data_IF_099160269423
#
_entry.id   IF_099160269423
#
_cell.length_a   1.000
_cell.length_b   1.000
_cell.length_c   1.000
_cell.angle_alpha   90.00
_cell.angle_beta   90.00
_cell.angle_gamma   90.00
#
_symmetry.space_group_name_H-M   'P 1'
#
loop_
_entity.id
_entity.type
_entity.pdbx_description
1 polymer ?
#
# COMPACT_ATOMS: atom_id res chain seq x y z
N UNK A 1 -19.23 33.67 -12.90
CA UNK A 1 -19.26 32.40 -11.69
C UNK A 1 -19.58 31.56 -12.45
N UNK A 2 -18.93 29.98 -12.47
CA UNK A 2 -19.30 28.71 -13.40
C UNK A 2 -20.45 28.39 -12.71
N UNK A 3 -21.47 27.69 -13.81
CA UNK A 3 -22.47 27.04 -13.09
C UNK A 3 -21.86 25.46 -13.29
N UNK A 4 -21.59 25.40 -11.96
CA UNK A 4 -21.18 23.66 -11.77
C UNK A 4 -22.23 23.01 -11.96
N UNK A 5 -23.27 22.66 -12.22
CA UNK A 5 -24.54 21.60 -12.45
C UNK A 5 -24.70 21.67 -13.61
N UNK A 6 -24.68 22.92 -14.69
CA UNK A 6 -24.57 22.52 -16.10
C UNK A 6 -23.16 21.78 -16.67
N UNK A 7 -22.25 22.33 -16.02
CA UNK A 7 -20.72 22.07 -16.20
C UNK A 7 -20.58 20.64 -16.32
N UNK A 8 -21.25 20.19 -15.17
CA UNK A 8 -21.88 18.70 -15.08
C UNK A 8 -22.62 17.53 -15.86
N UNK A 9 -23.58 18.01 -16.05
CA UNK A 9 -24.62 17.84 -17.15
C UNK A 9 -23.95 17.76 -18.42
N UNK A 10 -23.52 18.68 -18.83
CA UNK A 10 -22.88 18.54 -20.30
C UNK A 10 -21.91 18.12 -20.71
N UNK A 11 -20.92 17.88 -19.58
CA UNK A 11 -19.32 17.01 -19.61
C UNK A 11 -19.87 15.53 -19.23
N UNK A 12 -20.58 15.33 -18.30
CA UNK A 12 -20.98 13.44 -17.71
C UNK A 12 -22.11 12.90 -18.42
N UNK A 13 -22.98 13.80 -19.24
CA UNK A 13 -24.14 13.33 -20.02
C UNK A 13 -24.88 13.29 -19.25
N UNK A 14 -25.60 13.37 -17.97
CA UNK A 14 -25.96 13.20 -16.94
C UNK A 14 -27.07 14.46 -16.66
N UNK A 15 -27.98 14.07 -15.40
CA UNK A 15 -29.15 14.56 -15.43
C UNK A 15 -29.17 14.88 -13.74
N UNK A 16 -29.09 15.47 -13.25
CA UNK A 16 -28.64 16.11 -11.76
C UNK A 16 -30.03 16.47 -11.01
N UNK A 17 -30.33 15.41 -10.15
CA UNK A 17 -31.66 15.68 -9.34
C UNK A 17 -31.89 16.63 -8.74
N UNK A 18 -33.01 17.46 -8.07
CA UNK A 18 -32.97 18.10 -7.02
C UNK A 18 -32.01 17.79 -5.49
N UNK A 19 -31.82 16.77 -5.36
CA UNK A 19 -31.17 16.10 -3.94
C UNK A 19 -29.57 15.94 -4.87
N UNK A 20 -29.01 16.63 -5.62
CA UNK A 20 -27.69 16.42 -6.32
C UNK A 20 -27.46 15.06 -6.39
N UNK A 21 -28.62 14.09 -7.13
CA UNK A 21 -28.08 12.61 -7.41
C UNK A 21 -28.25 12.42 -8.71
N UNK A 22 -27.38 11.89 -9.55
CA UNK A 22 -27.86 11.58 -11.12
C UNK A 22 -27.59 9.72 -11.44
N UNK A 23 -27.94 9.34 -11.85
CA UNK A 23 -27.71 7.95 -13.06
C UNK A 23 -26.26 8.04 -13.13
N UNK A 24 -25.83 6.65 -13.04
CA UNK A 24 -24.10 6.51 -13.29
C UNK A 24 -24.21 6.83 -15.02
N UNK A 25 -23.22 7.68 -15.70
CA UNK A 25 -22.95 7.16 -16.93
C UNK A 25 -22.07 6.24 -17.77
N UNK A 26 -21.77 5.17 -16.73
CA UNK A 26 -21.28 3.95 -16.88
C UNK A 26 -22.29 2.94 -17.15
N UNK A 27 -23.76 3.53 -16.65
CA UNK A 27 -24.45 2.31 -17.10
C UNK A 27 -24.40 1.71 -18.51
N UNK A 28 -24.99 0.60 -18.13
CA UNK A 28 -25.48 -0.38 -19.81
C UNK A 28 -23.89 -0.67 -20.22
N UNK A 29 -22.61 -0.02 -19.87
CA UNK A 29 -21.36 -0.19 -20.57
C UNK A 29 -20.59 -1.32 -19.08
N UNK A 30 -20.62 -0.83 -18.22
CA UNK A 30 -20.20 -1.63 -16.89
C UNK A 30 -20.85 -2.42 -16.29
N UNK A 31 -21.94 -1.84 -16.10
CA UNK A 31 -23.02 -2.76 -15.31
C UNK A 31 -24.51 -2.65 -15.20
N UNK A 32 -24.97 -3.58 -15.10
CA UNK A 32 -26.82 -3.97 -15.88
C UNK A 32 -27.38 -2.86 -14.71
N UNK A 33 -27.17 -1.90 -14.17
CA UNK A 33 -28.16 -1.17 -13.29
C UNK A 33 -29.14 -0.36 -14.48
N UNK A 34 -30.74 -0.80 -14.00
CA UNK A 34 -31.79 -0.14 -14.34
C UNK A 34 -31.38 1.30 -14.73
N UNK A 35 -31.82 1.96 -16.13
CA UNK A 35 -32.87 2.81 -15.62
C UNK A 35 -33.29 3.71 -14.87
N UNK A 36 -32.77 4.87 -14.40
CA UNK A 36 -33.02 5.04 -13.01
C UNK A 36 -32.58 5.29 -11.68
N UNK A 37 -30.88 4.79 -11.32
CA UNK A 37 -30.78 4.03 -10.80
C UNK A 37 -30.22 5.58 -9.98
N UNK A 38 -29.89 6.10 -8.69
CA UNK A 38 -29.74 7.20 -7.88
C UNK A 38 -28.04 7.05 -7.99
N UNK A 39 -27.30 6.01 -8.29
CA UNK A 39 -25.72 5.80 -8.02
C UNK A 39 -24.52 6.63 -7.95
N UNK A 40 -24.81 8.04 -8.32
CA UNK A 40 -24.33 8.87 -8.33
C UNK A 40 -24.43 9.75 -6.74
N UNK A 41 -23.96 9.96 -6.22
CA UNK A 41 -24.20 11.54 -5.00
C UNK A 41 -22.94 12.70 -5.73
N UNK A 42 -23.58 13.50 -6.12
CA UNK A 42 -22.50 15.25 -6.20
C UNK A 42 -22.75 15.73 -5.04
N UNK A 43 -21.28 16.67 -4.31
CA UNK A 43 -21.36 17.53 -3.33
C UNK A 43 -20.97 18.87 -3.59
N UNK A 44 -21.65 19.60 -3.80
CA UNK A 44 -21.22 21.10 -4.20
C UNK A 44 -20.65 22.12 -3.02
N UNK A 45 -19.27 22.24 -2.86
CA UNK A 45 -18.64 23.32 -1.66
C UNK A 45 -19.49 24.86 -1.05
N UNK A 46 -19.91 24.53 -0.67
CA UNK A 46 -20.27 26.20 -0.26
C UNK A 46 -19.26 27.19 -0.40
N UNK A 47 -18.43 26.59 -0.45
CA UNK A 47 -16.70 27.81 -0.45
C UNK A 47 -16.47 28.17 -1.78
N UNK A 48 -17.52 27.85 -2.73
CA UNK A 48 -17.14 27.88 -4.48
C UNK A 48 -16.16 26.81 -4.92
N UNK A 49 -15.83 25.97 -3.85
CA UNK A 49 -14.60 24.69 -4.31
C UNK A 49 -15.32 23.49 -5.03
N UNK A 50 -14.51 23.06 -5.93
CA UNK A 50 -14.85 22.15 -6.73
C UNK A 50 -15.96 20.90 -6.21
N UNK A 51 -16.72 20.95 -7.11
CA UNK A 51 -18.05 19.52 -6.76
C UNK A 51 -16.92 18.38 -6.97
N UNK A 52 -17.53 17.65 -5.65
CA UNK A 52 -16.92 15.92 -5.90
C UNK A 52 -18.26 14.86 -6.20
N UNK A 53 -17.95 14.18 -6.80
CA UNK A 53 -18.49 12.74 -6.82
C UNK A 53 -18.24 11.66 -6.13
N UNK A 54 -19.46 10.50 -5.86
CA UNK A 54 -19.23 9.30 -5.30
C UNK A 54 -20.14 8.46 -6.21
N UNK A 55 -19.42 7.23 -7.21
CA UNK A 55 -20.39 6.37 -7.48
C UNK A 55 -20.05 5.39 -6.99
N UNK A 56 -21.47 4.52 -6.54
CA UNK A 56 -21.62 3.41 -5.38
C UNK A 56 -21.03 2.56 -6.11
N UNK A 57 -20.59 2.09 -7.64
CA UNK A 57 -20.81 1.03 -8.38
C UNK A 57 -19.09 0.52 -7.70
N UNK A 58 -18.90 -0.09 -7.59
CA UNK A 58 -17.64 -1.15 -7.24
C UNK A 58 -16.57 -1.07 -8.98
N UNK A 59 -17.67 -1.61 -9.64
CA UNK A 59 -16.84 -1.92 -11.28
C UNK A 59 -16.73 -0.02 -11.98
N UNK A 60 -17.26 0.63 -11.40
CA UNK A 60 -17.17 2.04 -12.38
C UNK A 60 -16.08 2.95 -11.67
N UNK A 61 -14.90 2.49 -10.66
CA UNK A 61 -14.31 3.17 -10.14
C UNK A 61 -12.76 3.88 -10.98
N UNK A 62 -12.29 3.09 -11.78
CA UNK A 62 -11.48 3.28 -12.24
C UNK A 62 -12.06 4.37 -14.01
N UNK A 63 -13.02 3.96 -14.37
CA UNK A 63 -13.80 4.85 -15.81
C UNK A 63 -14.08 6.19 -14.67
N UNK A 64 -14.57 6.12 -13.88
CA UNK A 64 -15.20 7.28 -12.71
C UNK A 64 -13.87 8.03 -12.54
N UNK A 65 -12.92 7.68 -11.93
CA UNK A 65 -11.56 8.52 -11.84
C UNK A 65 -11.30 9.42 -13.08
N UNK A 66 -11.43 8.53 -14.19
CA UNK A 66 -10.51 9.51 -15.14
C UNK A 66 -12.05 10.41 -15.68
N UNK A 67 -13.23 10.10 -15.73
CA UNK A 67 -13.92 10.88 -15.95
C UNK A 67 -14.03 12.22 -15.26
N UNK A 68 -13.98 12.23 -13.70
CA UNK A 68 -13.71 13.26 -12.53
C UNK A 68 -12.07 14.00 -13.23
N UNK A 69 -11.39 13.36 -13.44
CA UNK A 69 -9.95 13.96 -13.84
C UNK A 69 -10.60 14.98 -15.40
N UNK A 70 -10.88 14.72 -16.06
CA UNK A 70 -12.07 15.21 -17.40
C UNK A 70 -12.36 16.56 -16.90
N UNK A 71 -13.57 16.23 -16.04
CA UNK A 71 -14.67 17.55 -15.77
C UNK A 71 -13.62 18.34 -14.85
N UNK A 72 -12.61 18.20 -13.90
CA UNK A 72 -11.54 18.90 -13.83
C UNK A 72 -11.03 19.80 -14.58
N UNK A 73 -10.33 19.13 -15.47
CA UNK A 73 -9.70 19.48 -16.37
C UNK A 73 -10.66 21.39 -17.10
N UNK A 74 -12.01 20.47 -17.72
CA UNK A 74 -13.02 21.31 -18.11
C UNK A 74 -13.60 22.56 -17.35
N UNK A 75 -13.61 22.01 -16.16
CA UNK A 75 -13.89 23.54 -15.12
C UNK A 75 -12.71 24.72 -14.73
N UNK A 76 -11.39 24.07 -15.19
CA UNK A 76 -10.52 24.97 -15.23
C UNK A 76 -10.33 25.59 -16.33
N UNK A 77 -10.09 24.98 -17.48
CA UNK A 77 -10.46 25.75 -18.80
C UNK A 77 -11.36 27.00 -18.88
N UNK A 78 -12.65 26.39 -18.67
CA UNK A 78 -13.96 27.28 -18.44
C UNK A 78 -13.50 28.47 -17.12
N UNK A 79 -12.68 28.73 -16.60
CA UNK A 79 -12.65 29.14 -14.83
C UNK A 79 -11.26 30.07 -15.34
N UNK A 80 -10.38 29.43 -16.83
CA UNK A 80 -8.85 30.36 -17.47
C UNK A 80 -9.37 31.36 -18.12
N UNK A 81 -10.91 32.19 -18.64
CA UNK A 81 -11.11 33.05 -19.70
C UNK A 81 -9.97 34.23 -19.64
N UNK A 82 -9.90 34.60 -21.18
CA UNK A 82 -8.61 35.16 -21.01
C UNK A 82 -8.98 36.97 -20.44
N UNK A 83 -7.45 37.42 -19.68
CA UNK A 83 -8.02 38.60 -18.86
C UNK A 83 -7.75 39.70 -20.28
N UNK A 84 -8.42 39.52 -20.69
CA UNK A 84 -7.56 41.27 -22.01
C UNK A 84 -7.55 42.06 -21.16
N UNK A 85 -6.06 42.62 -21.55
CA UNK A 85 -5.59 43.33 -21.50
C UNK A 85 -4.29 43.44 -20.13
N UNK A 86 -3.30 43.18 -21.27
CA UNK A 86 -1.76 43.50 -20.89
C UNK A 86 -0.50 42.93 -21.79
N UNK A 87 -0.68 43.98 -22.97
CA UNK A 87 0.44 43.84 -23.87
C UNK A 87 1.35 45.04 -23.42
N UNK A 88 2.03 44.49 -22.35
CA UNK A 88 3.47 45.58 -22.56
C UNK A 88 4.83 44.81 -22.03
N UNK A 89 5.83 44.80 -22.66
CA UNK A 89 6.93 44.49 -22.17
C UNK A 89 7.28 43.35 -21.04
N UNK A 90 7.48 42.41 -21.57
CA UNK A 90 8.22 41.29 -21.25
C UNK A 90 9.71 40.62 -22.23
N UNK A 91 10.90 41.26 -21.31
CA UNK A 91 11.90 41.00 -21.32
C UNK A 91 12.22 39.00 -22.37
N UNK A 92 12.91 38.75 -23.35
CA UNK A 92 13.49 37.32 -24.02
C UNK A 92 13.44 36.35 -22.53
N UNK A 93 12.45 35.83 -22.45
CA UNK A 93 12.47 34.14 -20.85
C UNK A 93 13.66 33.43 -22.04
N UNK A 94 14.83 33.36 -21.34
CA UNK A 94 15.39 32.11 -21.36
C UNK A 94 14.84 30.93 -21.34
N UNK A 95 14.47 30.31 -22.83
CA UNK A 95 14.46 28.86 -23.30
C UNK A 95 14.70 27.75 -21.90
N UNK A 96 13.47 27.70 -21.29
CA UNK A 96 14.02 26.86 -20.17
C UNK A 96 13.33 25.24 -21.37
N UNK A 97 14.78 24.63 -20.92
CA UNK A 97 14.78 23.08 -21.32
C UNK A 97 13.22 22.49 -21.08
N UNK A 98 12.89 21.80 -22.85
CA UNK A 98 11.57 21.10 -22.29
C UNK A 98 11.31 20.15 -21.10
N UNK A 99 10.65 20.09 -20.46
CA UNK A 99 9.94 19.26 -19.44
C UNK A 99 10.61 18.03 -19.59
N UNK A 100 11.23 17.33 -18.86
CA UNK A 100 11.37 15.56 -19.22
C UNK A 100 9.23 15.04 -19.50
N UNK A 101 9.55 14.18 -20.61
CA UNK A 101 8.48 13.53 -21.01
C UNK A 101 7.53 13.27 -19.55
N UNK A 102 6.44 13.35 -19.47
CA UNK A 102 5.69 12.65 -18.34
C UNK A 102 6.06 11.18 -18.43
N UNK A 103 6.42 10.47 -17.58
CA UNK A 103 6.45 9.12 -17.74
C UNK A 103 5.03 8.64 -17.53
N UNK A 104 5.06 7.76 -18.70
CA UNK A 104 3.65 7.25 -18.64
C UNK A 104 3.09 6.43 -17.35
N UNK A 105 2.28 6.23 -16.56
CA UNK A 105 2.26 5.61 -15.22
C UNK A 105 2.36 3.66 -15.76
N UNK A 106 3.62 3.55 -15.18
CA UNK A 106 3.81 1.76 -15.11
C UNK A 106 2.45 0.97 -15.32
N UNK A 107 1.46 0.88 -16.03
CA UNK A 107 0.14 -0.02 -15.57
C UNK A 107 0.58 -1.23 -14.95
N UNK A 108 0.22 -2.21 -13.85
CA UNK A 108 0.42 -3.38 -13.43
C UNK A 108 0.10 -4.32 -14.84
N UNK A 109 0.49 -5.29 -14.90
CA UNK A 109 0.44 -6.96 -15.08
C UNK A 109 -0.85 -7.17 -15.15
N UNK A 110 -1.78 -7.50 -16.03
CA UNK A 110 -2.99 -8.42 -15.41
C UNK A 110 -2.52 -9.85 -15.03
N UNK A 111 -2.99 -10.23 -13.94
CA UNK A 111 -3.06 -11.64 -13.09
C UNK A 111 -3.40 -12.51 -14.38
N UNK A 112 -1.93 -13.87 -14.60
CA UNK A 112 -2.33 -15.03 -15.73
C UNK A 112 -2.24 -16.18 -14.74
N UNK A 113 -3.75 -16.00 -13.90
CA UNK A 113 -3.33 -17.80 -12.79
C UNK A 113 -2.68 -18.92 -13.76
N UNK A 114 -2.93 -19.34 -14.90
CA UNK A 114 -2.25 -20.37 -15.56
C UNK A 114 -0.94 -20.02 -15.73
N UNK A 115 -0.46 -19.09 -15.61
CA UNK A 115 1.17 -18.85 -15.53
C UNK A 115 1.83 -19.02 -14.14
N UNK A 116 0.81 -18.22 -12.94
CA UNK A 116 1.17 -18.39 -11.50
C UNK A 116 1.22 -19.96 -11.22
N UNK A 117 0.18 -20.43 -11.39
CA UNK A 117 0.55 -21.91 -11.42
C UNK A 117 2.01 -22.87 -11.85
N UNK A 118 2.02 -22.62 -13.08
CA UNK A 118 2.93 -23.10 -14.09
C UNK A 118 4.28 -22.50 -13.43
N UNK A 119 4.08 -21.68 -12.68
CA UNK A 119 5.70 -20.56 -12.58
C UNK A 119 5.84 -21.76 -10.77
N UNK A 120 4.73 -22.02 -9.87
CA UNK A 120 4.38 -22.78 -9.01
C UNK A 120 4.69 -24.51 -9.16
N UNK A 121 4.69 -24.85 -10.10
CA UNK A 121 4.44 -25.84 -10.46
C UNK A 121 6.44 -26.16 -10.36
N UNK A 122 6.93 -25.48 -11.00
CA UNK A 122 8.41 -25.41 -11.86
C UNK A 122 8.97 -25.64 -9.75
N UNK A 123 8.52 -24.56 -8.97
CA UNK A 123 9.44 -24.91 -7.17
C UNK A 123 9.91 -26.37 -7.24
N UNK A 124 11.11 -26.20 -7.41
CA UNK A 124 11.74 -27.78 -6.71
C UNK A 124 11.34 -28.56 -5.27
N UNK A 125 10.84 -27.56 -4.42
CA UNK A 125 9.96 -28.02 -3.21
C UNK A 125 8.81 -27.61 -3.12
N UNK A 126 8.05 -29.31 -3.28
CA UNK A 126 6.44 -29.35 -3.24
C UNK A 126 5.88 -28.33 -2.34
N UNK A 127 6.12 -28.67 -1.04
CA UNK A 127 5.78 -28.17 0.18
C UNK A 127 6.36 -27.30 0.86
N UNK A 128 6.14 -25.58 0.36
CA UNK A 128 7.08 -24.82 1.40
C UNK A 128 6.49 -24.62 2.33
N UNK A 129 6.56 -24.10 3.36
CA UNK A 129 6.57 -24.40 4.56
C UNK A 129 6.57 -23.09 5.62
N UNK A 130 6.45 -22.60 6.12
CA UNK A 130 6.82 -21.81 7.00
C UNK A 130 7.31 -22.02 8.18
N UNK A 131 7.90 -23.39 8.25
CA UNK A 131 8.99 -23.84 9.13
C UNK A 131 10.14 -24.30 8.33
N UNK A 132 10.06 -24.64 7.16
CA UNK A 132 10.95 -24.46 6.26
C UNK A 132 11.88 -23.03 5.83
N UNK A 133 10.96 -22.17 6.21
CA UNK A 133 11.71 -20.49 6.00
C UNK A 133 12.33 -20.37 7.35
N UNK A 134 11.55 -20.56 8.25
CA UNK A 134 12.27 -20.26 9.71
C UNK A 134 13.40 -21.45 9.76
N UNK A 135 13.55 -22.45 9.48
CA UNK A 135 14.68 -23.61 9.48
C UNK A 135 15.58 -22.53 8.50
N UNK A 136 15.88 -22.25 7.35
CA UNK A 136 16.77 -21.44 6.70
C UNK A 136 16.79 -20.03 7.00
N UNK A 137 16.06 -19.46 8.04
CA UNK A 137 16.09 -17.90 8.17
C UNK A 137 17.58 -17.57 8.97
N UNK A 138 18.28 -16.42 8.45
CA UNK A 138 19.70 -16.00 8.62
C UNK A 138 19.48 -15.38 10.51
N UNK A 139 18.30 -15.09 10.89
CA UNK A 139 18.04 -14.78 12.57
C UNK A 139 16.97 -15.36 12.66
N UNK A 140 17.48 -16.02 13.75
CA UNK A 140 16.80 -17.11 14.41
C UNK A 140 15.40 -16.55 15.22
N UNK A 141 14.72 -17.38 14.63
CA UNK A 141 13.11 -16.51 15.35
C UNK A 141 12.79 -17.19 16.19
N UNK A 142 12.26 -16.31 17.38
CA UNK A 142 12.21 -16.80 18.87
C UNK A 142 10.67 -17.87 18.83
N UNK A 143 10.50 -18.77 19.32
CA UNK A 143 9.16 -19.54 19.61
C UNK A 143 8.16 -18.41 20.12
N UNK A 144 8.32 -17.63 21.18
CA UNK A 144 7.31 -16.78 21.60
C UNK A 144 7.19 -15.56 20.45
N UNK A 145 5.82 -15.52 19.84
CA UNK A 145 5.00 -14.77 18.73
C UNK A 145 5.06 -13.34 19.50
N UNK A 146 5.50 -12.88 20.71
CA UNK A 146 5.14 -11.54 20.95
C UNK A 146 6.58 -10.78 21.10
N UNK A 147 7.82 -11.60 20.66
CA UNK A 147 8.85 -10.95 20.58
C UNK A 147 8.51 -10.58 18.68
N UNK A 148 8.16 -11.53 17.60
CA UNK A 148 8.27 -11.22 16.41
C UNK A 148 8.59 -10.00 15.67
N UNK A 149 7.58 -8.99 15.98
CA UNK A 149 7.41 -7.31 15.83
C UNK A 149 8.73 -6.55 15.52
N UNK A 150 9.14 -6.72 17.43
CA UNK A 150 10.09 -6.07 17.71
C UNK A 150 11.51 -6.43 16.81
N UNK A 151 11.64 -8.16 17.09
CA UNK A 151 12.83 -8.52 16.22
C UNK A 151 12.88 -8.37 14.56
N UNK A 152 11.85 -7.63 14.20
CA UNK A 152 11.19 -7.98 12.87
C UNK A 152 11.90 -6.27 12.38
N UNK A 153 11.36 -5.58 13.16
CA UNK A 153 11.66 -4.02 13.34
C UNK A 153 13.53 -3.23 13.89
N UNK A 154 13.68 -4.37 14.46
CA UNK A 154 15.12 -3.98 15.36
C UNK A 154 16.34 -4.90 14.52
N UNK A 155 16.36 -6.04 13.22
CA UNK A 155 16.62 -6.42 12.70
C UNK A 155 16.93 -5.57 11.31
N UNK A 156 15.69 -4.83 11.04
CA UNK A 156 15.69 -4.67 9.15
C UNK A 156 16.15 -2.71 9.46
N UNK A 157 15.76 -2.18 10.20
CA UNK A 157 15.65 -0.38 10.42
C UNK A 157 16.94 -0.47 11.22
N UNK A 158 17.45 1.03 10.45
CA UNK A 158 18.98 1.14 11.28
C UNK A 158 18.30 2.08 12.97
N UNK A 159 19.62 1.27 13.62
CA UNK A 159 19.18 1.57 15.39
C UNK A 159 18.92 3.81 15.28
N UNK A 160 17.60 3.86 15.70
CA UNK A 160 17.63 5.39 15.95
C UNK A 160 16.27 5.83 15.20
N UNK A 161 15.87 4.67 13.69
CA UNK A 161 14.95 5.13 12.99
C UNK A 161 13.42 4.52 13.57
N UNK A 162 12.94 5.87 13.65
CA UNK A 162 11.34 5.82 14.26
C UNK A 162 10.30 4.89 12.95
N UNK A 163 10.11 3.78 13.13
CA UNK A 163 8.86 2.94 12.97
C UNK A 163 7.06 3.32 13.41
N UNK A 164 6.42 3.50 12.31
CA UNK A 164 4.92 4.09 12.96
C UNK A 164 4.09 2.73 12.90
N UNK A 165 3.47 2.24 14.00
CA UNK A 165 2.44 0.71 14.10
C UNK A 165 1.33 1.75 14.38
N UNK A 166 0.45 0.29 13.92
CA UNK A 166 -1.26 0.51 13.93
C UNK A 166 -2.36 -0.20 14.04
N UNK A 167 -3.14 -0.01 15.30
CA UNK A 167 -4.38 -0.93 15.71
C UNK A 167 -5.49 -0.56 14.66
N UNK A 168 -5.77 0.25 13.75
CA UNK A 168 -6.40 0.99 12.66
C UNK A 168 -6.33 1.43 11.58
N UNK A 169 -6.65 1.02 10.53
CA UNK A 169 -5.66 0.95 9.12
C UNK A 169 -5.87 2.65 9.08
N UNK A 170 -6.90 3.01 9.25
CA UNK A 170 -7.61 4.63 8.84
C UNK A 170 -6.34 5.79 9.11
N UNK A 171 -5.72 5.19 10.70
CA UNK A 171 -5.14 5.91 11.86
C UNK A 171 -3.86 6.71 10.58
N UNK A 172 -2.85 7.84 11.64
CA UNK A 172 -1.90 8.28 11.52
C UNK A 172 -0.82 7.85 11.63
N UNK A 173 -1.20 6.51 12.50
CA UNK A 173 -0.31 5.72 13.71
C UNK A 173 -0.79 6.35 15.22
N UNK A 174 -0.88 5.05 15.85
CA UNK A 174 -1.61 5.34 17.41
C UNK A 174 -0.13 4.57 18.09
N UNK A 175 0.99 4.25 17.47
CA UNK A 175 2.32 3.97 18.37
C UNK A 175 3.69 4.07 17.16
N UNK A 176 4.69 4.24 17.93
CA UNK A 176 6.18 4.81 17.79
C UNK A 176 7.21 3.45 17.90
N UNK A 177 8.26 2.49 17.44
CA UNK A 177 9.36 2.14 17.77
C UNK A 177 10.22 2.82 17.41
N UNK A 178 11.23 2.92 17.98
CA UNK A 178 12.22 3.18 17.73
C UNK A 178 13.13 2.60 17.58
N UNK A 179 13.82 1.90 16.38
CA UNK A 179 14.35 0.12 15.78
C UNK A 179 15.50 0.45 16.93
N UNK A 180 16.29 -0.43 17.45
CA UNK A 180 17.32 -1.14 17.92
C UNK A 180 17.51 -0.30 19.47
N UNK A 181 16.01 -0.07 20.40
CA UNK A 181 15.76 0.60 21.49
C UNK A 181 14.92 -0.63 21.76
N UNK A 182 14.32 0.00 23.68
CA UNK A 182 13.30 -0.48 23.97
C UNK A 182 12.87 0.56 24.31
N UNK A 183 11.99 1.89 23.33
CA UNK A 183 11.66 3.32 23.52
C UNK A 183 10.06 2.82 22.27
N UNK A 184 9.09 2.81 22.91
CA UNK A 184 7.60 2.65 22.81
C UNK A 184 6.95 3.69 23.21
N UNK A 185 6.18 4.72 22.20
CA UNK A 185 5.26 5.57 22.55
C UNK A 185 4.05 5.49 21.97
N UNK A 186 2.69 6.03 22.51
CA UNK A 186 1.60 5.73 22.02
C UNK A 186 1.75 7.29 21.65
N UNK A 187 0.78 7.52 20.44
CA UNK A 187 0.75 8.71 20.09
C UNK A 187 -0.03 9.81 20.15
N UNK A 188 -0.23 10.41 20.30
CA UNK A 188 -1.74 11.80 20.16
C UNK A 188 -1.58 11.75 18.46
N UNK A 189 -3.64 11.48 18.34
CA UNK A 189 -4.15 11.24 17.36
C UNK A 189 -4.13 12.89 16.82
N UNK A 190 -3.70 13.73 17.22
CA UNK A 190 -3.82 15.22 16.29
C UNK A 190 -2.52 15.90 17.03
N UNK A 191 -1.86 16.78 15.64
CA UNK A 191 -1.06 17.56 16.18
C UNK A 191 -1.34 18.35 17.93
N UNK A 192 -0.22 18.78 18.30
CA UNK A 192 -0.07 19.60 19.45
C UNK A 192 -0.32 18.45 20.57
N UNK A 193 -0.66 17.21 20.40
CA UNK A 193 -1.30 16.29 21.75
C UNK A 193 0.67 14.94 21.67
N UNK A 194 1.53 15.65 22.59
CA UNK A 194 2.02 14.77 23.29
C UNK A 194 2.50 13.09 23.47
N UNK A 195 3.01 12.67 22.90
CA UNK A 195 3.40 11.37 23.39
C UNK A 195 3.48 10.67 23.95
N UNK A 196 3.31 9.75 24.89
CA UNK A 196 3.00 8.90 25.86
C UNK A 196 4.08 7.81 25.91
N UNK A 197 5.03 7.28 26.23
CA UNK A 197 5.72 6.10 26.67
C UNK A 197 4.80 4.99 26.92
N UNK A 198 5.56 3.98 26.28
CA UNK A 198 4.21 2.78 26.09
C UNK A 198 5.19 1.76 26.69
N UNK A 199 5.04 0.61 27.81
CA UNK A 199 5.62 -0.50 27.66
C UNK A 199 6.03 -1.73 26.98
N UNK A 200 5.37 -1.31 26.06
CA UNK A 200 5.52 -2.22 24.94
C UNK A 200 4.65 -2.21 23.67
N UNK A 201 4.65 -2.94 21.82
CA UNK A 201 4.04 -2.44 21.33
C UNK A 201 2.94 -2.88 21.65
N UNK A 202 1.20 -2.98 20.60
CA UNK A 202 0.25 -3.72 20.21
C UNK A 202 0.19 -4.86 19.98
N UNK A 203 -0.05 -6.11 20.54
CA UNK A 203 0.19 -7.61 20.60
C UNK A 203 -1.19 -7.88 19.52
N UNK A 204 -2.31 -7.02 19.53
CA UNK A 204 -3.63 -7.79 18.96
C UNK A 204 -4.16 -6.35 18.69
N UNK A 205 -5.39 -6.60 17.66
CA UNK A 205 -6.25 -5.60 17.03
C UNK A 205 -7.21 -5.99 16.74
N UNK A 206 -8.28 -5.70 16.41
CA UNK A 206 -9.55 -6.10 15.94
C UNK A 206 -9.65 -6.63 14.45
N UNK A 207 -8.64 -5.75 13.59
CA UNK A 207 -8.41 -6.53 12.16
C UNK A 207 -6.86 -6.84 12.24
N UNK A 208 -6.05 -6.85 13.36
CA UNK A 208 -4.53 -6.56 13.60
C UNK A 208 -3.57 -5.88 13.72
N UNK A 209 -2.27 -5.94 13.83
CA UNK A 209 -1.89 -5.04 13.64
C UNK A 209 -0.75 -4.61 12.22
N UNK A 210 -0.49 -3.71 12.07
CA UNK A 210 0.09 -2.99 10.83
C UNK A 210 1.03 -2.17 11.86
N UNK A 211 2.71 -1.92 10.52
CA UNK A 211 3.43 -0.89 10.64
C UNK A 211 3.74 -0.64 9.01
N UNK A 212 4.42 0.75 9.23
CA UNK A 212 4.98 1.51 8.25
C UNK A 212 5.69 0.79 7.86
N UNK A 213 5.99 0.61 6.08
CA UNK A 213 7.24 -0.19 6.19
C UNK A 213 8.59 0.60 5.98
N UNK A 214 8.20 2.19 5.56
CA UNK A 214 9.31 2.87 5.31
C UNK A 214 9.45 3.71 6.62
N UNK A 215 10.58 3.63 7.43
CA UNK A 215 11.02 4.47 8.20
C UNK A 215 10.42 6.27 8.18
N UNK A 216 10.48 7.11 9.40
CA UNK A 216 9.39 8.40 9.06
C UNK A 216 10.35 9.15 10.36
N UNK A 217 10.20 10.21 9.73
CA UNK A 217 10.34 11.97 11.49
C UNK A 217 9.66 10.94 12.24
N UNK A 218 8.55 10.63 12.52
CA UNK A 218 7.78 10.57 13.92
C UNK A 218 7.14 11.86 14.08
N UNK A 219 7.26 12.64 12.95
CA UNK A 219 6.03 14.14 13.67
C UNK A 219 5.01 14.22 12.52
N UNK A 220 4.30 15.28 13.11
CA UNK A 220 3.65 15.57 12.04
C UNK A 220 4.16 16.46 11.00
N UNK A 221 4.19 16.60 10.30
CA UNK A 221 4.67 17.12 8.46
C UNK A 221 3.44 17.77 7.64
N UNK A 222 2.94 19.11 6.50
CA UNK A 222 2.45 18.98 5.88
C UNK A 222 2.11 18.00 5.00
N UNK A 223 1.35 17.83 4.20
CA UNK A 223 1.37 16.57 3.45
C UNK A 223 0.91 17.34 2.08
N UNK A 224 1.70 17.36 1.29
CA UNK A 224 1.54 17.94 -0.22
C UNK A 224 0.77 17.83 -0.82
N UNK A 225 -0.30 16.41 -1.03
CA UNK A 225 -1.29 15.76 -1.33
C UNK A 225 -2.93 16.42 -0.99
N UNK A 226 -2.54 16.79 0.30
CA UNK A 226 -3.87 16.87 1.01
C UNK A 226 -4.13 18.67 1.71
N UNK A 227 -5.13 19.63 1.74
CA UNK A 227 -5.48 20.75 1.68
C UNK A 227 -6.26 20.56 3.10
N UNK A 228 -5.89 20.74 4.21
CA UNK A 228 -6.23 21.54 5.34
C UNK A 228 -7.82 22.14 5.18
N UNK A 229 -8.78 21.75 5.84
CA UNK A 229 -10.50 22.52 5.86
C UNK A 229 -10.13 23.64 6.32
N UNK A 230 -10.26 24.96 5.81
CA UNK A 230 -9.66 26.49 6.54
C UNK A 230 -8.40 26.39 5.35
N UNK A 231 -7.75 26.54 4.59
CA UNK A 231 -6.54 25.91 3.57
C UNK A 231 -5.52 25.79 4.06
N UNK A 232 -4.28 25.56 3.24
CA UNK A 232 -3.11 25.23 3.42
C UNK A 232 -3.04 23.68 3.54
N UNK A 233 -1.62 23.12 4.00
CA UNK A 233 -1.46 21.76 3.86
C UNK A 233 -1.78 21.06 5.33
N UNK A 234 -2.77 20.50 4.71
CA UNK A 234 -3.06 19.03 6.12
C UNK A 234 -1.95 18.81 6.76
N UNK A 235 -1.92 18.67 7.99
CA UNK A 235 -0.92 17.63 8.75
C UNK A 235 -1.26 16.27 8.84
N UNK A 236 -0.19 15.70 8.76
CA UNK A 236 -0.31 14.24 8.58
C UNK A 236 1.18 13.54 9.11
N UNK A 237 1.40 12.05 9.64
CA UNK A 237 2.26 11.03 9.64
C UNK A 237 2.58 10.21 8.53
N UNK A 238 2.09 10.11 7.94
CA UNK A 238 1.67 8.92 6.75
C UNK A 238 1.57 9.40 5.41
N UNK A 239 2.97 9.68 4.78
CA UNK A 239 2.63 10.30 3.77
C UNK A 239 4.13 10.18 3.46
N UNK A 240 4.45 10.39 2.04
CA UNK A 240 6.20 10.22 1.59
C UNK A 240 7.10 11.37 1.97
N UNK A 241 6.55 12.31 2.63
CA UNK A 241 7.42 13.47 2.99
C UNK A 241 7.34 13.10 4.33
N UNK A 242 7.14 12.43 4.55
CA UNK A 242 7.34 11.94 6.31
C UNK A 242 8.15 11.23 6.39
N UNK A 243 8.19 10.41 5.60
CA UNK A 243 9.61 9.31 5.56
C UNK A 243 10.73 9.57 5.17
N UNK A 244 11.54 8.89 5.70
CA UNK A 244 13.26 9.38 5.87
C UNK A 244 14.05 8.47 4.68
N UNK A 245 13.78 7.26 4.50
CA UNK A 245 13.92 6.72 3.09
C UNK A 245 12.80 5.14 2.94
N UNK A 246 13.18 4.44 1.67
CA UNK A 246 12.01 3.35 1.39
C UNK A 246 12.79 2.60 1.46
N UNK A 247 13.01 2.04 2.29
CA UNK A 247 13.97 0.18 2.45
C UNK A 247 13.65 -0.71 1.36
N UNK A 248 12.00 -0.84 1.94
CA UNK A 248 11.24 -1.85 1.76
C UNK A 248 10.53 -1.94 0.52
N UNK A 249 9.66 -2.74 -0.70
CA UNK A 249 9.21 -3.23 -1.42
C UNK A 249 8.06 -4.42 -0.72
N UNK A 250 6.89 -4.35 -0.45
CA UNK A 250 5.80 -5.02 0.10
C UNK A 250 5.66 -5.81 -0.87
N UNK A 251 5.27 -6.85 -1.27
CA UNK A 251 4.74 -8.21 -2.00
C UNK A 251 3.87 -9.16 -1.21
N UNK A 252 2.40 -8.77 -1.86
CA UNK A 252 1.68 -9.68 -0.84
C UNK A 252 0.50 -10.22 -2.41
N UNK A 253 -0.60 -11.03 -1.84
CA UNK A 253 -1.22 -11.36 -3.38
C UNK A 253 -2.86 -11.79 -2.41
N UNK A 254 -3.66 -11.03 -2.47
CA UNK A 254 -4.83 -11.64 -2.40
C UNK A 254 -5.82 -12.68 -3.03
N UNK A 255 -5.06 -12.67 -4.54
CA UNK A 255 -5.72 -13.53 -5.85
C UNK A 255 -5.61 -14.76 -5.61
N UNK A 256 -4.48 -15.27 -5.52
CA UNK A 256 -3.43 -16.44 -5.47
C UNK A 256 -3.12 -17.44 -4.01
N UNK A 257 -3.71 -18.56 -4.17
CA UNK A 257 -3.86 -18.81 -2.87
C UNK A 257 -2.51 -19.13 -2.39
N UNK A 258 -2.01 -19.05 -0.68
CA UNK A 258 -0.91 -18.94 -0.39
C UNK A 258 0.22 -20.05 -0.50
N UNK A 259 -0.08 -21.17 -0.85
CA UNK A 259 0.80 -22.00 -1.01
C UNK A 259 1.65 -21.73 -2.48
N UNK A 260 0.79 -21.61 -3.31
CA UNK A 260 1.04 -21.23 -4.76
C UNK A 260 1.78 -20.08 -4.62
N UNK A 261 1.36 -18.57 -4.17
CA UNK A 261 2.03 -17.66 -3.74
C UNK A 261 3.42 -17.75 -3.28
N UNK A 262 3.38 -18.82 -2.22
CA UNK A 262 4.48 -19.32 -1.41
C UNK A 262 5.77 -19.31 -2.13
N UNK A 263 5.50 -20.88 -2.89
CA UNK A 263 6.04 -21.68 -4.38
C UNK A 263 7.03 -20.01 -4.90
N UNK A 264 5.96 -19.60 -5.95
CA UNK A 264 6.97 -18.27 -6.20
C UNK A 264 7.50 -17.43 -5.80
N UNK A 265 7.31 -17.16 -4.75
CA UNK A 265 7.85 -16.29 -3.46
C UNK A 265 9.25 -16.53 -3.48
N UNK A 266 9.62 -18.05 -3.09
CA UNK A 266 10.89 -18.57 -2.84
C UNK A 266 11.16 -18.65 -3.94
N UNK A 267 11.06 -18.82 -5.34
CA UNK A 267 11.88 -18.41 -6.26
C UNK A 267 12.95 -17.85 -7.07
N UNK A 268 12.13 -16.77 -6.39
CA UNK A 268 12.56 -15.03 -6.87
C UNK A 268 14.10 -15.05 -6.76
N UNK A 269 14.78 -14.25 -7.38
CA UNK A 269 15.91 -13.71 -7.61
C UNK A 269 15.88 -12.49 -7.10
N UNK A 270 15.22 -12.21 -6.06
CA UNK A 270 15.18 -10.78 -5.23
C UNK A 270 15.57 -10.87 -4.09
N UNK A 271 16.37 -9.61 -3.51
CA UNK A 271 16.55 -9.33 -1.64
C UNK A 271 15.55 -9.67 -1.00
N UNK A 272 14.92 -11.05 -0.30
CA UNK A 272 14.28 -10.91 0.06
C UNK A 272 14.73 -11.27 1.43
N UNK A 273 14.11 -10.09 2.12
CA UNK A 273 14.38 -9.16 3.74
C UNK A 273 13.32 -10.30 4.57
N UNK A 274 12.20 -10.74 4.26
CA UNK A 274 11.62 -10.93 5.54
C UNK A 274 10.80 -11.66 4.64
N UNK A 275 9.68 -12.67 5.02
CA UNK A 275 8.87 -13.76 4.82
C UNK A 275 7.68 -14.18 5.96
N UNK A 276 6.09 -13.38 5.80
CA UNK A 276 5.57 -13.73 7.48
C UNK A 276 4.02 -13.49 7.10
N UNK A 277 3.10 -14.00 7.79
CA UNK A 277 1.60 -14.49 7.26
C UNK A 277 0.74 -13.05 7.92
N UNK A 278 -0.34 -12.87 6.87
CA UNK A 278 -1.15 -11.91 7.42
C UNK A 278 -2.30 -12.14 8.71
N UNK A 279 -1.96 -13.44 9.05
CA UNK A 279 -2.99 -14.11 9.92
C UNK A 279 -4.46 -14.40 9.37
N UNK A 280 -4.51 -14.46 7.86
CA UNK A 280 -5.50 -14.72 6.76
C UNK A 280 -5.17 -15.29 5.44
N UNK A 281 -5.39 -15.17 4.48
CA UNK A 281 -5.43 -15.55 3.40
C UNK A 281 -3.56 -15.04 2.63
N UNK A 282 -3.12 -13.76 3.38
CA UNK A 282 -2.11 -13.43 2.52
C UNK A 282 -0.49 -13.71 2.98
N UNK A 283 0.41 -14.15 2.06
CA UNK A 283 1.96 -14.32 2.53
C UNK A 283 2.22 -12.87 2.55
N UNK A 284 2.80 -11.89 3.41
CA UNK A 284 3.87 -10.60 2.89
C UNK A 284 5.02 -11.18 2.66
N UNK A 285 5.64 -10.09 1.35
CA UNK A 285 7.28 -10.40 1.49
C UNK A 285 7.71 -9.12 1.46
N UNK A 286 9.07 -8.84 2.15
CA UNK A 286 9.72 -7.46 2.31
C UNK A 286 11.05 -7.66 1.13
N UNK A 287 11.22 -6.99 -0.13
CA UNK A 287 12.33 -7.11 -0.91
C UNK A 287 12.65 -5.91 -0.55
N UNK A 288 14.28 -6.19 -0.33
CA UNK A 288 15.18 -5.17 0.30
C UNK A 288 15.48 -4.23 -1.16
N UNK A 289 15.36 -2.79 -1.39
CA UNK A 289 15.56 -2.29 -2.94
C UNK A 289 16.30 -0.52 -2.11
N UNK A 290 16.22 -0.47 -0.74
CA UNK A 290 17.38 0.83 -0.14
C UNK A 290 17.03 2.34 -1.13
N UNK A 291 15.71 2.05 -1.61
CA UNK A 291 15.34 3.49 -2.40
C UNK A 291 15.77 5.07 -1.29
N UNK A 292 16.13 5.51 -1.63
CA UNK A 292 16.48 7.12 -0.57
C UNK A 292 15.18 7.73 -1.07
N UNK A 293 14.52 7.80 -2.40
CA UNK A 293 13.71 9.21 -2.56
C UNK A 293 12.92 8.27 -3.24
N UNK A 294 11.50 8.95 -3.55
CA UNK A 294 10.06 8.29 -3.75
C UNK A 294 10.63 8.04 -5.19
N UNK A 295 11.12 8.77 -5.98
CA UNK A 295 11.31 8.37 -7.29
C UNK A 295 12.43 7.26 -8.22
N UNK A 296 13.14 7.19 -7.12
CA UNK A 296 13.88 5.70 -6.82
C UNK A 296 13.11 4.50 -6.79
N UNK A 297 12.22 4.46 -5.63
CA UNK A 297 11.54 4.08 -5.05
C UNK A 297 10.80 3.22 -6.28
N UNK A 298 10.25 4.40 -7.60
CA UNK A 298 9.12 3.98 -8.53
C UNK A 298 10.07 3.57 -9.15
N UNK A 299 10.80 3.17 -9.43
CA UNK A 299 11.64 2.56 -10.71
C UNK A 299 12.01 1.14 -10.08
N UNK A 300 12.12 0.62 -8.82
CA UNK A 300 11.92 -0.22 -8.35
C UNK A 300 10.44 -1.23 -8.33
N UNK A 301 9.45 0.08 -8.25
CA UNK A 301 7.84 -0.54 -8.53
C UNK A 301 7.65 -0.53 -9.72
N UNK A 302 7.84 0.01 -10.32
CA UNK A 302 7.73 0.18 -12.31
C UNK A 302 7.97 -1.54 -12.44
N UNK A 303 9.32 -1.95 -12.05
CA UNK A 303 10.04 -3.38 -12.91
C UNK A 303 9.26 -4.10 -11.49
N UNK A 304 8.96 -3.85 -10.46
CA UNK A 304 7.97 -5.16 -9.65
C UNK A 304 6.35 -5.44 -10.64
N UNK A 305 5.88 -3.88 -10.83
CA UNK A 305 4.82 -3.90 -11.62
C UNK A 305 4.34 -4.81 -12.79
N UNK A 306 5.37 -5.01 -13.39
CA UNK A 306 5.65 -5.42 -15.01
C UNK A 306 5.59 -6.81 -15.16
N UNK A 307 6.22 -7.55 -13.97
CA UNK A 307 6.92 -8.90 -13.93
C UNK A 307 5.92 -9.87 -12.87
N UNK A 308 5.93 -9.11 -11.46
CA UNK A 308 5.24 -10.15 -10.49
C UNK A 308 3.61 -9.71 -10.44
N UNK A 309 3.06 -8.39 -10.98
CA UNK A 309 1.67 -9.08 -11.35
C UNK A 309 1.16 -9.54 -11.99
N UNK A 310 2.09 -9.67 -12.65
CA UNK A 310 1.04 -11.22 -14.29
C UNK A 310 1.35 -12.39 -13.46
N UNK A 311 1.98 -12.60 -12.19
CA UNK A 311 1.88 -13.89 -11.26
C UNK A 311 1.38 -13.64 -10.08
N UNK A 312 0.52 -12.73 -9.97
CA UNK A 312 -0.51 -12.38 -8.24
C UNK A 312 -0.14 -11.71 -7.31
N UNK A 313 1.10 -11.00 -7.91
CA UNK A 313 1.55 -9.81 -7.09
C UNK A 313 0.65 -8.65 -6.70
N UNK A 314 -0.11 -8.25 -5.66
CA UNK A 314 -1.34 -6.85 -5.60
C UNK A 314 -0.73 -5.43 -5.99
N UNK A 315 -1.08 -5.03 -6.63
CA UNK A 315 -0.75 -3.78 -7.52
C UNK A 315 -0.45 -2.29 -6.02
N UNK A 316 -1.92 -2.60 -5.87
CA UNK A 316 -1.78 -1.72 -4.52
C UNK A 316 -1.22 -1.71 -3.12
N UNK A 317 -0.66 -3.15 -3.43
CA UNK A 317 0.61 -3.24 -1.75
C UNK A 317 2.30 -2.59 -2.47
N UNK A 318 1.79 -2.23 -3.59
CA UNK A 318 3.72 -1.86 -4.49
C UNK A 318 3.76 -0.36 -4.07
N UNK A 319 3.53 0.43 -3.09
CA UNK A 319 3.41 1.52 -2.56
C UNK A 319 4.85 2.20 -1.45
N UNK A 320 5.25 3.35 -1.53
CA UNK A 320 6.15 3.65 -0.98
C UNK A 320 5.42 4.30 0.49
N UNK A 321 4.58 4.13 0.99
CA UNK A 321 3.72 4.27 2.28
C UNK A 321 2.92 3.42 2.71
N UNK A 322 2.89 2.13 2.00
CA UNK A 322 2.59 0.96 2.43
C UNK A 322 2.61 0.56 3.98
N UNK A 323 1.44 -0.18 4.44
CA UNK A 323 1.30 -0.58 5.72
C UNK A 323 0.85 -2.16 5.51
N UNK A 324 1.97 -3.00 6.01
CA UNK A 324 2.02 -4.55 6.15
C UNK A 324 1.71 -4.73 7.50
N UNK A 325 1.30 -6.02 7.44
CA UNK A 325 0.98 -6.88 9.24
C UNK A 325 2.30 -6.90 10.07
N UNK A 326 2.05 -6.66 11.24
CA UNK A 326 3.45 -6.69 11.72
C UNK A 326 3.42 -8.34 12.43
N UNK A 327 4.44 -9.01 12.62
CA UNK A 327 3.89 -10.47 12.71
C UNK A 327 4.70 -10.10 14.31
N UNK A 328 3.55 -11.41 15.02
CA UNK A 328 3.71 -11.97 16.67
C UNK A 328 2.50 -11.31 16.70
N UNK A 329 1.75 -10.22 15.70
CA UNK A 329 0.00 -9.87 16.35
C UNK A 329 -1.15 -10.55 16.30
N UNK A 330 -1.91 -10.20 16.77
CA UNK A 330 -2.98 -11.71 16.49
C UNK A 330 -4.44 -10.43 15.96
N UNK A 331 -5.21 -11.17 14.95
CA UNK A 331 -6.27 -10.63 14.20
C UNK A 331 -7.45 -10.90 14.70
N UNK A 332 -8.62 -10.37 15.17
CA UNK A 332 -9.85 -10.76 15.78
C UNK A 332 -11.12 -11.39 14.63
N UNK A 333 -10.53 -10.49 13.34
CA UNK A 333 -11.32 -10.35 12.25
C UNK A 333 -11.11 -9.81 11.07
N UNK A 334 -11.93 -9.60 9.65
CA UNK A 334 -11.55 -8.40 8.93
C UNK A 334 -12.78 -7.76 8.52
N UNK A 335 -12.77 -7.00 7.84
CA UNK A 335 -13.61 -5.93 7.25
C UNK A 335 -13.81 -6.58 5.54
N UNK A 336 -14.74 -6.59 4.73
CA UNK A 336 -15.17 -7.32 3.70
C UNK A 336 -15.38 -5.76 3.05
N UNK A 337 -15.11 -5.96 1.52
CA UNK A 337 -15.63 -5.08 0.71
C UNK A 337 -16.46 -3.91 0.86
N UNK A 338 -17.98 -4.47 1.70
CA UNK A 338 -19.41 -3.74 1.70
C UNK A 338 -19.33 -2.79 3.23
N UNK A 339 -17.41 -3.05 3.87
CA UNK A 339 -17.00 -2.31 5.10
C UNK A 339 -18.00 -3.15 6.40
N UNK A 340 -18.32 -4.15 5.94
CA UNK A 340 -19.11 -5.25 7.30
C UNK A 340 -17.86 -6.14 8.20
N UNK A 341 -18.00 -5.93 8.84
CA UNK A 341 -16.74 -6.60 10.20
C UNK A 341 -17.41 -8.31 10.29
N UNK A 342 -16.37 -9.12 10.00
CA UNK A 342 -16.56 -10.66 10.19
C UNK A 342 -15.84 -11.08 11.62
N UNK A 343 -16.31 -11.04 12.45
CA UNK A 343 -15.40 -11.66 13.64
C UNK A 343 -14.50 -13.26 13.20
N UNK A 344 -13.57 -13.70 13.63
CA UNK A 344 -12.83 -14.94 13.29
C UNK A 344 -13.52 -16.12 14.83
N UNK A 345 -13.74 -17.27 14.56
CA UNK A 345 -13.93 -17.65 15.90
C UNK A 345 -12.55 -18.03 16.30
N UNK A 346 -11.58 -18.27 15.88
CA UNK A 346 -10.28 -18.05 17.03
C UNK A 346 -9.60 -16.29 16.35
N UNK A 347 -8.57 -16.02 17.51
CA UNK A 347 -7.75 -15.26 16.64
C UNK A 347 -6.53 -15.84 15.96
N UNK A 348 -6.05 -15.21 14.72
CA UNK A 348 -5.47 -15.08 14.17
C UNK A 348 -3.94 -14.87 13.92
N UNK A 349 -3.28 -15.14 14.55
CA UNK A 349 -1.36 -15.08 14.58
C UNK A 349 -1.33 -14.57 13.05
N UNK A 350 -0.21 -13.29 13.16
CA UNK A 350 0.37 -13.19 12.11
C UNK A 350 2.24 -13.40 12.45
N UNK A 351 2.74 -14.00 11.70
CA UNK A 351 3.16 -15.28 12.00
C UNK A 351 4.45 -14.93 11.15
N UNK A 352 6.00 -14.78 11.78
CA UNK A 352 7.15 -14.62 11.19
C UNK A 352 8.04 -15.64 10.77
N UNK A 353 7.83 -16.28 9.38
CA UNK A 353 8.46 -17.06 8.96
C UNK A 353 10.22 -17.28 8.06
N UNK A 354 10.84 -15.76 8.23
CA UNK A 354 11.91 -15.89 7.61
C UNK A 354 12.44 -14.47 7.33
N UNK A 355 13.57 -13.99 8.21
CA UNK A 355 13.94 -12.69 8.40
C UNK A 355 15.55 -12.48 8.02
N UNK A 356 15.85 -11.69 7.35
CA UNK A 356 17.56 -11.74 7.11
C UNK A 356 17.80 -9.81 6.67
N UNK A 357 18.64 -9.50 7.59
CA UNK A 357 19.38 -8.67 7.36
C UNK A 357 19.80 -7.90 6.18
N UNK A 358 20.64 -8.95 5.61
CA UNK A 358 21.56 -8.91 4.65
C UNK A 358 21.17 -10.11 3.45
N UNK A 359 20.04 -10.02 3.09
CA UNK A 359 19.56 -10.83 1.87
C UNK A 359 20.22 -10.34 0.68
N UNK A 360 20.34 -11.65 -0.13
CA UNK A 360 20.95 -11.68 -1.24
C UNK A 360 20.12 -12.08 -2.70
N UNK A 361 20.24 -12.32 -3.62
CA UNK A 361 19.66 -12.52 -4.83
C UNK A 361 19.53 -14.18 -5.05
N UNK A 362 19.88 -14.98 -4.26
CA UNK A 362 20.01 -16.13 -4.03
C UNK A 362 18.65 -16.70 -3.88
N UNK A 363 17.52 -17.44 -4.81
CA UNK A 363 16.34 -17.62 -4.47
C UNK A 363 16.27 -18.57 -2.58
N UNK A 364 15.58 -18.57 -2.47
CA UNK A 364 15.26 -19.29 -0.88
C UNK A 364 15.37 -20.87 -1.26
N UNK A 365 14.80 -21.56 -2.15
CA UNK A 365 14.77 -22.61 -2.43
C UNK A 365 15.99 -23.34 -2.98
N UNK A 366 16.78 -23.05 -2.70
CA UNK A 366 18.49 -23.27 -3.48
C UNK A 366 19.02 -23.32 -1.61
N UNK A 367 18.38 -22.70 -0.98
CA UNK A 367 18.92 -22.89 0.69
C UNK A 367 18.27 -23.40 1.35
N UNK A 368 16.62 -24.07 0.86
CA UNK A 368 16.13 -25.17 1.96
C UNK A 368 16.91 -25.94 0.97
N UNK A 369 17.06 -26.58 -0.52
CA UNK A 369 17.57 -27.81 -0.75
C UNK A 369 18.93 -28.00 0.08
N UNK A 370 19.76 -27.30 -0.14
CA UNK A 370 20.83 -27.51 0.90
C UNK A 370 20.70 -28.10 2.03
N UNK A 371 20.10 -27.37 2.98
CA UNK A 371 19.60 -27.35 4.39
C UNK A 371 19.44 -29.21 3.86
N UNK A 372 18.48 -29.67 3.58
CA UNK A 372 17.69 -30.99 3.11
C UNK A 372 18.81 -31.88 3.31
N UNK A 373 19.69 -31.81 2.06
CA UNK A 373 20.61 -32.41 2.23
C UNK A 373 22.01 -32.51 2.92
N UNK A 374 21.54 -31.98 3.58
CA UNK A 374 22.78 -31.82 4.93
C UNK A 374 21.84 -32.84 6.17
N UNK A 375 21.08 -32.83 6.24
CA UNK A 375 19.84 -33.76 7.00
C UNK A 375 20.21 -35.56 6.68
N UNK A 376 20.19 -35.57 5.49
CA UNK A 376 20.37 -36.81 4.47
C UNK A 376 21.85 -37.27 4.90
N UNK A 377 22.88 -36.58 5.06
CA UNK A 377 24.35 -36.97 5.12
C UNK A 377 24.40 -37.07 7.10
N UNK A 378 23.73 -36.76 7.94
CA UNK A 378 23.75 -37.09 8.94
C UNK A 378 23.11 -38.89 9.66
N UNK A 379 22.17 -38.75 8.83
CA UNK A 379 22.08 -40.40 9.37
C UNK A 379 23.35 -41.57 9.16
N UNK A 380 23.90 -41.86 10.40
CA UNK A 380 25.01 -43.07 10.14
C UNK A 380 24.21 -44.46 9.38
N UNK A 381 24.51 -44.71 8.56
CA UNK A 381 24.46 -46.09 7.67
C UNK A 381 24.54 -46.90 8.77
N UNK A 382 23.27 -47.82 9.29
CA UNK A 382 23.01 -48.81 10.39
C UNK A 382 23.23 -50.24 9.65
#
# INVERSE_FOLDING_TARGET
MIDYRKTIEEYCGVTLTADDTSACPFAGKLHDSASGDRAVKWSFPEDGGKPHAHCFHAKCQDAWNDLIRGLYREINARTRAPRDGEAAGRAPRRSALPAPPKEQPVRAAKLDHARAELLAARCPVADVTGDMLRAISPVAIPPDPAAHGCLLIDTLYERGEHVLVFTTFASQGQYLHTAGTKDFYRLGNKPGIKAKRAPRLPLSGREGVWYLTSPVLGTWQPNPHRTAPGGGQALGRRHTACCTRFPYLVLESDEVPPGVWLRILVQLREQIAAVYSSGGKSIHTLLKVDARSPEEFNLHRARMLSRLCLVGADPAAITPVRLSRLPGCTRRGSTDSSGTYHEYSEPRMQELYYLNPNPTREPLTERILRRGLSHHKLLPHS
#
